data_IF_763899851401
#
_entry.id   IF_763899851401
#
_cell.length_a   1.000
_cell.length_b   1.000
_cell.length_c   1.000
_cell.angle_alpha   90.00
_cell.angle_beta   90.00
_cell.angle_gamma   90.00
#
_symmetry.space_group_name_H-M   'P 1'
#
loop_
_entity.id
_entity.type
_entity.pdbx_description
1 polymer ?
#
# COMPACT_ATOMS: atom_id res chain seq x y z
N UNK A 1 -25.40 61.98 15.19
CA UNK A 1 -24.16 62.39 14.43
C UNK A 1 -23.55 61.05 15.04
N UNK A 2 -22.41 60.64 14.28
CA UNK A 2 -21.88 58.83 14.23
C UNK A 2 -20.07 59.40 14.87
N UNK A 3 -19.65 58.40 15.58
CA UNK A 3 -18.32 58.57 15.61
C UNK A 3 -17.64 58.65 16.94
N UNK A 4 -16.88 58.57 18.20
CA UNK A 4 -15.79 57.25 17.60
C UNK A 4 -15.51 56.87 19.11
N UNK A 5 -14.96 55.31 19.05
CA UNK A 5 -14.31 54.83 19.27
C UNK A 5 -13.17 55.06 20.81
N UNK A 6 -13.25 54.84 22.27
CA UNK A 6 -12.37 54.73 22.85
C UNK A 6 -11.67 53.16 23.32
N UNK A 7 -10.58 52.85 22.27
CA UNK A 7 -9.54 51.47 22.61
C UNK A 7 -9.19 51.51 24.30
N UNK A 8 -8.74 50.22 24.78
CA UNK A 8 -8.23 49.21 24.48
C UNK A 8 -8.49 48.17 26.19
N UNK A 9 -8.66 46.96 26.06
CA UNK A 9 -7.44 45.98 26.61
C UNK A 9 -7.49 44.61 26.26
N UNK A 10 -6.37 44.50 25.80
CA UNK A 10 -5.06 44.09 27.07
C UNK A 10 -5.52 42.57 27.19
N UNK A 11 -4.36 41.92 26.52
CA UNK A 11 -3.76 40.84 26.32
C UNK A 11 -4.62 38.91 26.38
N UNK A 12 -3.43 38.58 25.68
CA UNK A 12 -3.57 36.59 25.66
C UNK A 12 -4.66 36.05 25.97
N UNK A 13 -4.61 35.05 24.76
CA UNK A 13 -4.24 33.89 25.01
C UNK A 13 -4.26 33.13 23.86
N UNK A 14 -2.86 32.15 23.82
CA UNK A 14 -2.76 31.68 22.83
C UNK A 14 -3.68 29.95 22.53
N UNK A 15 -4.14 29.75 21.51
CA UNK A 15 -4.62 28.56 21.57
C UNK A 15 -4.06 27.73 20.55
N UNK A 16 -3.25 27.44 19.87
CA UNK A 16 -3.11 26.12 18.93
C UNK A 16 -3.54 24.85 19.87
N UNK A 17 -3.93 23.84 19.09
CA UNK A 17 -4.30 23.38 17.68
C UNK A 17 -5.70 22.39 17.62
N UNK A 18 -6.61 22.55 16.62
CA UNK A 18 -7.29 21.55 16.31
C UNK A 18 -6.97 20.91 15.13
N UNK A 19 -6.17 19.74 15.99
CA UNK A 19 -5.87 18.86 14.77
C UNK A 19 -6.99 17.29 14.75
N UNK A 20 -7.75 17.85 13.36
CA UNK A 20 -9.26 16.68 13.29
C UNK A 20 -8.37 15.69 12.33
N UNK A 21 -7.26 15.04 12.84
CA UNK A 21 -7.54 13.51 12.86
C UNK A 21 -8.35 12.69 12.65
N UNK A 22 -8.92 12.10 11.53
CA UNK A 22 -10.32 10.95 11.15
C UNK A 22 -10.51 11.07 10.05
N UNK A 23 -9.53 11.03 9.35
CA UNK A 23 -10.20 9.93 7.68
C UNK A 23 -10.43 8.49 7.76
N UNK A 24 -11.28 8.03 8.82
CA UNK A 24 -11.77 6.69 9.35
C UNK A 24 -12.73 6.58 8.33
N UNK A 25 -12.13 6.36 7.13
CA UNK A 25 -12.81 5.60 5.90
C UNK A 25 -12.21 4.00 6.21
N UNK A 26 -13.27 3.54 7.26
CA UNK A 26 -13.20 1.91 7.18
C UNK A 26 -13.57 1.59 5.68
N UNK A 27 -12.35 0.89 5.34
CA UNK A 27 -12.44 -0.35 4.20
C UNK A 27 -13.23 -1.60 4.52
N UNK A 28 -14.03 -1.05 5.10
CA UNK A 28 -15.63 -1.70 4.77
C UNK A 28 -16.73 -1.84 3.97
N UNK A 29 -16.38 -2.35 2.86
CA UNK A 29 -17.25 -2.60 2.25
C UNK A 29 -17.05 -3.83 0.64
N UNK A 30 -16.76 -4.74 1.38
CA UNK A 30 -17.27 -6.09 0.55
C UNK A 30 -16.06 -6.02 -0.46
N UNK A 31 -14.79 -5.60 -0.55
CA UNK A 31 -14.08 -5.79 -1.43
C UNK A 31 -12.94 -6.52 -0.88
N UNK A 32 -12.04 -7.46 -1.56
CA UNK A 32 -10.90 -8.53 -1.23
C UNK A 32 -9.85 -7.07 -0.31
N UNK A 33 -9.25 -7.45 0.79
CA UNK A 33 -8.75 -7.02 1.72
C UNK A 33 -7.22 -6.51 1.21
N UNK A 34 -6.84 -5.55 1.13
CA UNK A 34 -5.34 -5.45 0.20
C UNK A 34 -4.45 -6.26 1.42
N UNK A 35 -3.69 -7.23 1.56
CA UNK A 35 -2.47 -8.05 1.93
C UNK A 35 -1.64 -7.57 2.68
N UNK A 36 -0.76 -8.09 3.99
CA UNK A 36 0.24 -7.69 4.68
C UNK A 36 1.29 -7.74 3.63
N UNK A 37 2.69 -7.23 4.17
CA UNK A 37 3.81 -7.29 3.19
C UNK A 37 4.17 -9.28 3.49
N UNK A 38 3.85 -9.53 4.33
CA UNK A 38 4.63 -10.69 5.13
C UNK A 38 3.16 -11.71 4.29
N UNK A 39 1.92 -11.66 4.23
CA UNK A 39 0.78 -12.63 3.14
C UNK A 39 1.82 -12.68 2.00
N UNK A 40 2.24 -11.50 1.39
CA UNK A 40 2.61 -11.17 -0.22
C UNK A 40 4.27 -11.90 -0.05
N UNK A 41 4.25 -12.14 0.81
CA UNK A 41 6.02 -12.11 0.53
C UNK A 41 5.64 -14.21 0.55
N UNK A 42 5.07 -14.41 1.69
CA UNK A 42 4.43 -16.01 1.98
C UNK A 42 4.12 -16.43 0.32
N UNK A 43 2.97 -16.08 -0.23
CA UNK A 43 2.62 -16.06 -1.81
C UNK A 43 3.35 -15.96 -2.79
N UNK A 44 4.29 -15.22 -3.18
CA UNK A 44 5.46 -15.02 -3.72
C UNK A 44 6.28 -15.94 -4.21
N UNK A 45 7.15 -16.41 -2.53
CA UNK A 45 7.69 -17.30 -2.34
C UNK A 45 6.86 -19.01 -2.77
N UNK A 46 5.84 -19.15 -2.80
CA UNK A 46 4.87 -20.10 -2.65
C UNK A 46 5.00 -20.25 -4.47
N UNK A 47 4.31 -19.30 -4.80
CA UNK A 47 4.52 -19.44 -6.24
C UNK A 47 5.79 -19.05 -7.12
N UNK A 48 7.48 -18.55 -6.46
CA UNK A 48 8.45 -19.45 -7.02
C UNK A 48 8.63 -20.73 -6.97
N UNK A 49 8.48 -21.34 -5.88
CA UNK A 49 8.26 -22.50 -5.46
C UNK A 49 8.10 -23.19 -6.59
N UNK A 50 6.74 -23.46 -6.80
CA UNK A 50 5.73 -23.97 -7.74
C UNK A 50 6.30 -23.98 -8.95
N UNK A 51 6.41 -22.68 -9.36
CA UNK A 51 7.49 -21.97 -10.71
C UNK A 51 9.00 -22.91 -10.88
N UNK A 52 9.50 -23.37 -9.94
CA UNK A 52 10.93 -24.46 -10.01
C UNK A 52 12.03 -23.22 -9.76
N UNK A 53 11.71 -22.06 -9.35
CA UNK A 53 12.54 -20.99 -8.81
C UNK A 53 12.60 -20.33 -7.63
N UNK A 54 12.31 -21.57 -7.08
CA UNK A 54 12.33 -21.40 -4.95
C UNK A 54 13.93 -21.23 -4.81
N UNK A 55 14.25 -20.43 -4.14
CA UNK A 55 15.38 -20.11 -3.78
C UNK A 55 16.45 -18.97 -4.74
N UNK A 56 15.63 -18.35 -5.23
CA UNK A 56 16.32 -17.43 -6.78
C UNK A 56 16.76 -16.12 -5.70
N UNK A 57 15.24 -15.75 -4.97
CA UNK A 57 15.90 -14.41 -4.34
C UNK A 57 15.90 -15.00 -2.46
N UNK A 58 16.62 -13.82 -1.82
CA UNK A 58 16.56 -14.18 -0.40
C UNK A 58 15.03 -13.76 0.26
N UNK A 59 14.69 -14.31 1.47
CA UNK A 59 14.01 -13.54 2.27
C UNK A 59 13.80 -11.91 2.00
N UNK A 60 14.75 -11.16 2.40
CA UNK A 60 14.99 -9.84 2.26
C UNK A 60 14.47 -9.46 0.88
N UNK A 61 14.87 -10.09 -0.29
CA UNK A 61 14.55 -9.16 -1.35
C UNK A 61 12.92 -9.78 -1.82
N UNK A 62 12.42 -10.69 -1.66
CA UNK A 62 11.23 -11.14 -1.16
C UNK A 62 9.87 -10.02 -0.52
N UNK A 63 10.76 -9.75 0.86
CA UNK A 63 10.14 -8.70 0.63
C UNK A 63 9.63 -7.44 0.34
N UNK A 64 11.32 -6.87 -0.09
CA UNK A 64 11.31 -5.94 -0.99
C UNK A 64 10.34 -6.31 -2.15
N UNK A 65 9.98 -7.23 -2.91
CA UNK A 65 9.33 -7.15 -3.76
C UNK A 65 7.84 -7.19 -3.66
N UNK A 66 7.58 -7.64 -2.54
CA UNK A 66 5.94 -7.94 -1.53
C UNK A 66 5.82 -6.72 -1.43
N UNK A 67 6.85 -5.58 -0.88
CA UNK A 67 6.09 -4.10 -0.57
C UNK A 67 6.43 -3.12 -1.78
N UNK A 68 6.75 -3.30 -3.14
CA UNK A 68 6.74 -2.81 -4.36
C UNK A 68 5.24 -3.43 -4.63
N UNK A 69 4.60 -4.66 -4.82
CA UNK A 69 3.60 -5.19 -5.04
C UNK A 69 2.54 -4.33 -4.11
N UNK A 70 2.95 -4.16 -2.96
CA UNK A 70 2.15 -3.36 -2.30
C UNK A 70 1.92 -1.90 -2.37
N UNK A 71 2.67 -1.18 -2.98
CA UNK A 71 3.14 0.15 -3.35
C UNK A 71 2.12 -0.04 -5.08
N UNK A 72 2.12 -0.55 -5.85
CA UNK A 72 1.43 -0.97 -7.15
C UNK A 72 0.30 -0.73 -7.39
N UNK A 73 -0.52 -0.09 -8.28
CA UNK A 73 -1.50 -0.04 -8.46
C UNK A 73 -1.92 -1.55 -8.78
N UNK A 74 -1.62 -2.66 -8.75
CA UNK A 74 -2.17 -3.86 -8.96
C UNK A 74 -3.27 -4.14 -7.24
N UNK A 75 -4.45 -4.81 -7.93
CA UNK A 75 -5.69 -4.47 -7.28
C UNK A 75 -5.80 -5.25 -6.36
N UNK A 76 -6.59 -5.05 -5.21
CA UNK A 76 -6.30 -5.85 -4.23
C UNK A 76 -6.60 -6.90 -3.96
N UNK A 77 -7.57 -7.41 -5.15
CA UNK A 77 -8.37 -8.97 -5.43
C UNK A 77 -6.95 -9.18 -6.39
N UNK A 78 -6.20 -8.91 -7.21
CA UNK A 78 -4.84 -9.63 -7.60
C UNK A 78 -3.97 -9.63 -6.89
N UNK A 79 -4.02 -8.91 -5.83
CA UNK A 79 -2.52 -9.14 -4.68
C UNK A 79 -3.02 -10.14 -4.19
N UNK A 80 -4.32 -10.45 -3.54
CA UNK A 80 -5.12 -11.56 -2.21
C UNK A 80 -4.84 -12.75 -3.24
N UNK A 81 -5.01 -12.55 -4.49
CA UNK A 81 -4.40 -13.98 -5.24
C UNK A 81 -3.47 -14.50 -4.88
N UNK A 82 -2.17 -13.40 -5.27
CA UNK A 82 -0.49 -13.96 -4.76
C UNK A 82 -0.26 -14.21 -3.72
N UNK A 83 -0.78 -13.39 -2.99
CA UNK A 83 -0.93 -13.35 -1.45
C UNK A 83 -1.40 -14.92 -0.83
N UNK A 84 -2.08 -15.38 -1.70
CA UNK A 84 -2.89 -16.88 -1.37
C UNK A 84 -2.25 -18.20 -2.47
N UNK A 85 -0.52 -17.53 -3.03
CA UNK A 85 0.14 -18.59 -3.51
C UNK A 85 -0.26 -19.24 -4.99
N UNK A 86 -1.17 -17.67 -5.34
CA UNK A 86 -1.98 -17.82 -7.06
C UNK A 86 -1.64 -16.97 -7.79
N UNK A 87 -0.85 -17.51 -9.08
CA UNK A 87 -0.65 -16.69 -10.25
C UNK A 87 -1.76 -16.28 -11.27
N UNK A 88 -3.05 -15.97 -10.32
CA UNK A 88 -4.16 -16.04 -11.39
C UNK A 88 -4.82 -14.36 -10.90
N UNK A 89 -4.52 -13.38 -12.32
CA UNK A 89 -5.15 -12.54 -12.37
C UNK A 89 -6.67 -12.29 -12.95
N UNK A 90 -7.20 -11.18 -12.34
CA UNK A 90 -8.40 -11.25 -12.97
C UNK A 90 -9.09 -10.51 -14.26
N UNK A 91 -7.87 -10.45 -14.84
CA UNK A 91 -7.80 -9.74 -16.53
C UNK A 91 -6.24 -9.90 -17.20
N UNK A 92 -6.51 -9.70 -18.49
CA UNK A 92 -5.27 -10.02 -19.13
C UNK A 92 -4.29 -8.28 -18.98
N UNK A 93 -5.25 -7.70 -18.77
CA UNK A 93 -4.65 -6.02 -17.99
C UNK A 93 -3.76 -6.33 -16.53
N UNK A 94 -4.54 -6.83 -15.68
CA UNK A 94 -4.07 -7.26 -14.78
C UNK A 94 -2.68 -7.75 -14.62
N UNK A 95 -2.63 -8.96 -15.52
CA UNK A 95 -1.82 -10.12 -15.58
C UNK A 95 -0.08 -9.31 -16.16
N UNK A 96 -0.66 -8.59 -17.39
CA UNK A 96 0.85 -7.76 -17.47
C UNK A 96 1.02 -6.23 -16.50
N UNK A 97 0.27 -5.77 -15.74
CA UNK A 97 0.64 -5.08 -15.18
C UNK A 97 1.20 -5.99 -13.64
N UNK A 98 1.18 -7.30 -13.21
CA UNK A 98 1.71 -7.84 -12.43
C UNK A 98 2.95 -8.10 -12.76
N UNK A 99 3.57 -8.61 -14.21
CA UNK A 99 4.31 -8.87 -14.53
C UNK A 99 5.21 -7.66 -14.70
N UNK A 100 4.82 -6.42 -14.78
CA UNK A 100 5.30 -5.45 -15.06
C UNK A 100 6.37 -4.76 -13.96
N UNK A 101 5.72 -4.90 -12.69
CA UNK A 101 5.14 -4.91 -11.39
C UNK A 101 6.32 -5.59 -10.87
N UNK A 102 6.62 -7.12 -11.15
CA UNK A 102 7.55 -8.18 -11.08
C UNK A 102 9.11 -7.40 -11.62
N UNK A 103 8.89 -7.04 -12.40
CA UNK A 103 9.67 -7.15 -13.51
C UNK A 103 10.82 -5.81 -12.86
N UNK A 104 10.07 -4.88 -12.82
CA UNK A 104 10.48 -3.56 -11.86
C UNK A 104 10.70 -3.76 -10.59
N UNK A 105 10.35 -4.68 -9.49
CA UNK A 105 10.47 -4.71 -8.39
C UNK A 105 11.44 -5.97 -8.48
N UNK A 106 11.76 -7.06 -9.01
CA UNK A 106 13.14 -7.44 -9.51
C UNK A 106 14.70 -6.29 -9.82
N UNK A 107 14.24 -6.00 -10.70
CA UNK A 107 15.14 -4.57 -10.62
C UNK A 107 15.59 -3.93 -9.93
N UNK A 108 15.27 -3.65 -8.96
CA UNK A 108 15.48 -2.51 -7.93
C UNK A 108 15.48 -3.16 -6.53
N UNK A 109 15.20 -4.50 -6.17
CA UNK A 109 15.33 -5.09 -5.00
C UNK A 109 16.53 -6.34 -4.97
N UNK A 110 16.75 -5.92 -6.54
CA UNK A 110 18.00 -7.67 -6.88
C UNK A 110 19.34 -6.88 -7.11
N UNK A 111 18.99 -5.80 -6.97
CA UNK A 111 20.02 -4.67 -7.53
C UNK A 111 21.65 -4.56 -6.48
#
# INVERSE_FOLDING_TARGET
>A
MNRNLRTRPSRLLLALPVVAIAFSLAACSGGAQRPSVDQLSDGLTTILEEGGQGGILTDDQIDCVAEKFLDSKVSDEDLSNLAAGKDEQTSQESKALVTDTMSSAAAECVS
#
